data_IF_531340710052
#
_entry.id   IF_531340710052
#
_cell.length_a   1.000
_cell.length_b   1.000
_cell.length_c   1.000
_cell.angle_alpha   90.00
_cell.angle_beta   90.00
_cell.angle_gamma   90.00
#
_symmetry.space_group_name_H-M   'P 1'
#
loop_
_entity.id
_entity.type
_entity.pdbx_description
1 polymer ?
#
# COMPACT_ATOMS: atom_id res chain seq x y z
N UNK A 1 -31.88 9.41 0.98
CA UNK A 1 -30.41 10.19 0.84
C UNK A 1 -29.77 10.15 -1.11
N UNK A 2 -29.84 11.26 -0.89
CA UNK A 2 -28.83 11.68 -2.48
C UNK A 2 -28.07 10.45 -2.48
N UNK A 3 -27.31 10.08 -3.43
CA UNK A 3 -26.01 9.29 -4.37
C UNK A 3 -25.10 10.23 -3.61
N UNK A 4 -24.68 11.01 -3.26
CA UNK A 4 -23.41 11.92 -3.06
C UNK A 4 -23.31 11.86 -1.84
N UNK A 5 -24.63 11.57 -1.32
CA UNK A 5 -24.29 11.28 0.48
C UNK A 5 -24.24 10.34 0.84
N UNK A 6 -24.48 9.39 -0.18
CA UNK A 6 -24.38 7.90 0.04
C UNK A 6 -22.47 7.33 -0.16
N UNK A 7 -22.66 7.81 -0.96
CA UNK A 7 -20.77 7.86 -1.35
C UNK A 7 -19.94 8.28 -0.29
N UNK A 8 -20.49 9.47 -0.06
CA UNK A 8 -19.88 10.32 1.03
C UNK A 8 -19.64 9.26 2.17
N UNK A 9 -21.04 8.19 2.95
CA UNK A 9 -21.02 8.07 3.92
C UNK A 9 -20.16 6.63 3.80
N UNK A 10 -20.72 5.65 2.26
CA UNK A 10 -19.90 4.15 2.59
C UNK A 10 -18.34 4.55 2.21
N UNK A 11 -18.09 5.49 1.60
CA UNK A 11 -16.58 5.81 1.54
C UNK A 11 -15.98 6.17 3.17
N UNK A 12 -16.74 7.00 3.92
CA UNK A 12 -15.77 7.37 5.46
C UNK A 12 -15.66 6.06 5.97
N UNK A 13 -17.04 5.40 6.34
CA UNK A 13 -17.12 3.61 6.74
C UNK A 13 -15.56 2.95 6.06
N UNK A 14 -15.88 2.78 4.79
CA UNK A 14 -14.61 1.61 4.18
C UNK A 14 -13.47 2.41 4.70
N UNK A 15 -12.75 4.24 4.41
CA UNK A 15 -11.88 4.24 4.83
C UNK A 15 -11.28 4.13 6.13
N UNK A 16 -12.24 4.05 6.92
CA UNK A 16 -11.93 3.58 8.82
C UNK A 16 -11.86 2.22 8.88
N UNK A 17 -12.08 1.35 7.96
CA UNK A 17 -11.79 0.06 7.87
C UNK A 17 -10.95 -0.28 7.13
N UNK A 18 -10.34 0.80 6.45
CA UNK A 18 -9.11 0.35 5.17
C UNK A 18 -8.21 -0.88 5.75
N UNK A 19 -7.69 -0.78 6.59
CA UNK A 19 -6.87 -1.86 7.39
C UNK A 19 -7.02 -2.91 7.26
N UNK A 20 -7.96 -3.39 7.06
CA UNK A 20 -8.62 -5.04 7.69
C UNK A 20 -9.35 -5.19 6.28
N UNK A 21 -10.15 -4.48 5.12
CA UNK A 21 -10.24 -5.34 4.09
C UNK A 21 -9.59 -6.11 3.70
N UNK A 22 -8.20 -5.86 3.39
CA UNK A 22 -7.27 -6.85 2.41
C UNK A 22 -7.48 -8.20 2.88
N UNK A 23 -7.95 -8.55 4.24
CA UNK A 23 -7.94 -9.90 4.89
C UNK A 23 -9.65 -10.47 4.32
N UNK A 24 -10.46 -9.58 3.91
CA UNK A 24 -11.44 -10.82 3.10
C UNK A 24 -10.80 -11.18 2.18
N UNK A 25 -9.87 -10.97 1.36
CA UNK A 25 -9.14 -11.92 0.21
C UNK A 25 -7.94 -12.97 1.23
N UNK A 26 -7.61 -13.32 1.91
CA UNK A 26 -7.06 -14.55 2.30
C UNK A 26 -8.10 -15.98 2.49
N UNK A 27 -8.98 -15.89 2.82
CA UNK A 27 -10.15 -17.31 2.42
C UNK A 27 -9.97 -17.55 0.46
N UNK A 28 -10.25 -16.50 0.15
CA UNK A 28 -9.99 -16.57 -1.65
C UNK A 28 -8.66 -17.12 -2.11
N UNK A 29 -7.80 -16.96 -1.56
CA UNK A 29 -6.11 -16.75 -1.94
C UNK A 29 -6.07 -18.22 -1.61
N UNK A 30 -6.91 -18.84 0.26
CA UNK A 30 -6.46 -19.95 0.24
C UNK A 30 -7.48 -20.97 -0.68
N UNK A 31 -8.18 -20.61 -0.79
CA UNK A 31 -8.96 -21.26 -1.85
C UNK A 31 -8.59 -21.41 -3.64
N UNK A 32 -7.80 -20.23 -3.61
CA UNK A 32 -7.11 -20.59 -4.82
C UNK A 32 -5.80 -21.39 -4.90
N UNK A 33 -5.01 -21.43 -4.14
CA UNK A 33 -4.01 -22.21 -3.45
C UNK A 33 -4.11 -23.28 -3.42
N UNK A 34 -5.19 -23.90 -3.00
CA UNK A 34 -5.90 -25.49 -2.99
C UNK A 34 -6.50 -25.93 -4.19
N UNK A 35 -6.93 -24.91 -4.96
CA UNK A 35 -7.44 -25.25 -6.67
C UNK A 35 -6.75 -25.39 -7.98
N UNK A 36 -5.49 -24.59 -7.63
CA UNK A 36 -4.71 -23.66 -8.87
C UNK A 36 -3.53 -23.90 -8.71
N UNK A 37 -2.53 -25.49 -8.70
CA UNK A 37 -1.41 -26.16 -8.36
C UNK A 37 -0.43 -25.68 -9.99
N UNK A 38 -1.09 -25.03 -10.84
CA UNK A 38 -0.87 -25.47 -12.48
C UNK A 38 0.74 -24.93 -12.49
N UNK A 39 1.23 -24.12 -11.80
CA UNK A 39 2.38 -23.28 -12.46
C UNK A 39 3.72 -24.09 -12.02
N UNK A 40 3.53 -25.42 -10.97
CA UNK A 40 4.26 -26.29 -10.70
C UNK A 40 4.47 -27.57 -11.66
N UNK A 41 3.78 -27.93 -12.76
CA UNK A 41 4.12 -28.14 -13.92
C UNK A 41 5.60 -27.44 -14.38
N UNK A 42 5.78 -27.61 -14.56
CA UNK A 42 7.37 -26.29 -15.12
C UNK A 42 8.07 -25.46 -13.90
N UNK A 43 9.32 -26.19 -13.80
CA UNK A 43 9.84 -24.94 -12.40
C UNK A 43 10.50 -24.05 -13.37
N UNK A 44 10.31 -23.84 -14.16
CA UNK A 44 11.17 -22.78 -14.91
C UNK A 44 9.96 -21.31 -15.26
N UNK A 45 9.01 -21.77 -15.54
CA UNK A 45 7.46 -21.62 -15.42
C UNK A 45 7.37 -20.61 -13.90
N UNK A 46 7.37 -21.59 -12.91
CA UNK A 46 7.31 -21.35 -11.71
C UNK A 46 8.40 -19.73 -11.04
N UNK A 47 9.61 -20.26 -11.51
CA UNK A 47 10.37 -19.14 -10.73
C UNK A 47 10.09 -18.34 -11.68
N UNK A 48 9.86 -17.93 -13.30
CA UNK A 48 9.36 -16.71 -13.58
C UNK A 48 8.37 -16.02 -12.83
N UNK A 49 7.15 -16.81 -12.98
CA UNK A 49 6.22 -16.23 -12.49
C UNK A 49 6.13 -15.12 -10.86
N UNK A 50 7.07 -16.13 -10.19
CA UNK A 50 7.27 -15.87 -8.80
C UNK A 50 8.01 -14.94 -8.88
N UNK A 51 9.34 -14.67 -9.42
CA UNK A 51 9.81 -13.33 -10.11
C UNK A 51 8.96 -12.20 -10.20
N UNK A 52 8.42 -12.46 -11.36
CA UNK A 52 7.11 -11.69 -12.16
C UNK A 52 6.27 -11.00 -10.86
N UNK A 53 5.43 -12.09 -9.98
CA UNK A 53 4.56 -11.13 -9.03
C UNK A 53 5.33 -10.54 -7.75
N UNK A 54 6.36 -11.12 -7.58
CA UNK A 54 6.64 -10.21 -6.42
C UNK A 54 7.47 -8.75 -6.66
N UNK A 55 7.96 -8.91 -8.46
CA UNK A 55 8.49 -7.69 -8.81
C UNK A 55 7.29 -6.34 -8.70
N UNK A 56 5.94 -7.56 -9.10
CA UNK A 56 5.05 -6.06 -9.50
C UNK A 56 4.84 -5.67 -7.85
N UNK A 57 4.70 -6.24 -6.72
CA UNK A 57 4.39 -5.79 -5.05
C UNK A 57 5.33 -4.89 -4.79
N UNK A 58 6.94 -5.17 -5.13
CA UNK A 58 8.01 -4.51 -5.28
C UNK A 58 7.84 -2.79 -6.10
N UNK A 59 7.62 -2.76 -6.92
CA UNK A 59 6.88 -1.25 -7.71
C UNK A 59 5.80 -0.75 -6.95
N UNK A 60 5.03 -1.71 -6.82
CA UNK A 60 4.05 -0.77 -5.49
C UNK A 60 4.61 0.15 -4.25
N UNK A 61 5.64 -1.08 -3.62
CA UNK A 61 6.56 -0.53 -2.65
C UNK A 61 6.95 0.76 -2.86
N UNK A 62 7.90 0.53 -4.18
CA UNK A 62 8.74 1.50 -4.74
C UNK A 62 7.48 2.95 -5.14
N UNK A 63 6.58 2.60 -5.15
CA UNK A 63 6.09 4.21 -5.19
C UNK A 63 5.60 5.07 -3.75
N UNK A 64 4.74 4.07 -3.36
CA UNK A 64 4.97 4.42 -1.85
C UNK A 64 5.86 4.66 -1.23
N UNK A 65 6.92 4.23 -1.20
CA UNK A 65 8.08 4.80 -0.68
C UNK A 65 8.78 5.98 -1.59
N UNK A 66 8.80 5.94 -2.96
CA UNK A 66 8.74 7.44 -3.12
C UNK A 66 7.54 8.52 -2.85
N UNK A 67 6.67 8.38 -2.82
CA UNK A 67 5.55 9.14 -2.19
C UNK A 67 5.58 9.50 -1.13
N UNK A 68 5.55 8.83 0.02
CA UNK A 68 5.93 9.32 1.57
C UNK A 68 7.03 9.96 2.08
N UNK A 69 7.86 9.52 1.01
CA UNK A 69 9.60 10.40 1.63
C UNK A 69 9.26 11.62 1.09
N UNK A 70 8.59 11.78 0.10
CA UNK A 70 8.51 13.35 -0.40
C UNK A 70 7.57 14.01 -0.46
N UNK A 71 6.23 13.23 0.64
CA UNK A 71 5.70 14.33 0.81
C UNK A 71 5.58 15.46 2.05
N UNK A 72 4.65 16.22 2.15
CA UNK A 72 5.05 17.06 3.44
C UNK A 72 4.17 16.46 4.43
N UNK A 73 4.71 17.21 5.88
CA UNK A 73 4.37 16.65 7.27
C UNK A 73 2.78 16.71 7.54
N UNK A 74 2.16 15.96 8.50
CA UNK A 74 0.36 15.88 8.25
C UNK A 74 -0.19 16.25 7.36
N UNK A 75 0.19 15.03 5.86
CA UNK A 75 -0.52 14.72 4.84
C UNK A 75 -0.19 13.25 4.17
N UNK A 76 -0.99 12.71 3.65
CA UNK A 76 -0.36 11.09 3.81
C UNK A 76 -0.31 10.28 4.36
N UNK A 77 -1.32 10.60 5.90
CA UNK A 77 -0.69 9.79 6.70
C UNK A 77 -1.56 8.63 6.57
N UNK A 78 -1.41 7.28 7.87
CA UNK A 78 -1.77 6.13 8.11
C UNK A 78 -3.30 6.14 8.94
N UNK A 79 -3.59 7.91 8.96
CA UNK A 79 -5.06 7.93 9.66
C UNK A 79 -6.00 6.85 9.37
N UNK A 80 -6.99 6.53 10.29
CA UNK A 80 -8.45 6.26 9.57
C UNK A 80 -9.49 6.54 10.14
N UNK A 81 -9.69 6.94 11.66
CA UNK A 81 -10.31 7.89 12.17
C UNK A 81 -11.04 8.94 11.80
N UNK A 82 -10.01 9.70 10.89
CA UNK A 82 -10.38 11.01 10.37
C UNK A 82 -9.33 11.64 9.28
N UNK A 83 -9.68 12.11 8.08
CA UNK A 83 -8.93 12.55 7.22
C UNK A 83 -7.97 14.09 7.95
N UNK A 84 -6.84 14.14 7.32
CA UNK A 84 -5.72 14.86 7.76
C UNK A 84 -4.93 15.57 6.56
N UNK A 85 -4.94 16.21 6.08
CA UNK A 85 -4.44 16.83 5.13
C UNK A 85 -3.66 18.12 5.75
N UNK A 86 -2.48 18.71 6.51
CA UNK A 86 -1.78 19.71 6.71
C UNK A 86 -1.90 20.76 5.57
N UNK A 87 -1.41 20.20 4.15
CA UNK A 87 -1.21 20.97 2.72
C UNK A 87 -1.71 20.03 1.78
N UNK A 88 -1.74 20.90 0.51
CA UNK A 88 -1.86 19.82 -0.52
C UNK A 88 -0.77 19.45 -1.15
N UNK A 89 -0.38 17.87 -1.50
CA UNK A 89 0.34 17.52 -2.03
C UNK A 89 0.19 17.41 -3.67
N UNK A 90 0.85 18.48 -4.41
CA UNK A 90 0.61 18.67 -5.84
C UNK A 90 1.79 18.18 -7.16
N UNK A 91 3.11 17.76 -5.97
CA UNK A 91 4.62 17.53 -6.88
C UNK A 91 4.66 16.48 -7.10
N UNK A 92 5.73 15.51 -7.55
CA UNK A 92 5.85 14.15 -7.35
C UNK A 92 5.27 13.32 -7.70
N UNK A 93 5.10 12.40 -7.49
CA UNK A 93 3.42 11.28 -7.64
C UNK A 93 2.24 12.09 -7.76
N UNK A 94 2.14 12.77 -6.65
CA UNK A 94 0.92 13.80 -6.87
C UNK A 94 0.98 14.48 -8.12
N UNK A 95 1.76 14.53 -8.91
CA UNK A 95 1.37 15.22 -10.06
C UNK A 95 1.07 14.72 -11.70
N UNK A 96 1.12 13.41 -11.37
CA UNK A 96 1.25 12.41 -12.83
C UNK A 96 -0.59 11.46 -12.10
N UNK A 97 -0.46 11.51 -10.62
CA UNK A 97 -1.69 10.64 -10.37
C UNK A 97 -2.34 11.43 -8.68
N UNK A 98 -3.42 11.23 -8.85
CA UNK A 98 -4.00 12.06 -7.57
C UNK A 98 -3.98 10.90 -5.95
N UNK A 99 -4.20 9.76 -6.12
CA UNK A 99 -3.71 9.00 -5.42
C UNK A 99 -2.53 8.24 -5.18
N UNK A 100 -1.67 8.21 -5.52
CA UNK A 100 -0.45 7.39 -5.77
C UNK A 100 0.31 6.61 -4.52
N UNK A 101 -0.41 6.59 -3.19
CA UNK A 101 -0.91 6.05 -2.27
C UNK A 101 -1.10 4.69 -2.43
N UNK A 102 -2.38 4.72 -2.94
CA UNK A 102 -3.53 3.55 -3.95
C UNK A 102 -2.94 2.81 -4.57
N UNK A 103 -2.34 3.61 -5.62
CA UNK A 103 -1.70 2.95 -6.71
C UNK A 103 -0.48 2.10 -6.23
N UNK A 104 0.01 2.51 -5.29
CA UNK A 104 1.10 1.57 -4.53
C UNK A 104 0.52 0.36 -3.85
N UNK A 105 -0.59 0.30 -2.86
CA UNK A 105 -1.05 -0.32 -2.78
C UNK A 105 -2.08 -1.45 -3.49
N UNK A 106 -2.53 -1.14 -4.52
CA UNK A 106 -2.41 -1.50 -5.85
C UNK A 106 -1.91 -2.71 -6.17
N UNK A 107 -0.69 -2.40 -6.41
CA UNK A 107 0.27 -2.72 -7.15
C UNK A 107 0.80 -4.45 -5.88
N UNK A 108 0.76 -3.72 -4.87
CA UNK A 108 1.25 -4.39 -3.68
C UNK A 108 0.22 -5.70 -3.55
N UNK A 109 -0.93 -5.61 -3.64
CA UNK A 109 -1.84 -7.01 -3.90
C UNK A 109 -2.09 -7.64 -4.62
N UNK A 110 -1.97 -6.79 -5.68
CA UNK A 110 -1.79 -7.33 -7.44
C UNK A 110 -0.67 -8.65 -7.88
N UNK A 111 0.79 -8.14 -7.21
CA UNK A 111 1.13 -9.00 -7.25
C UNK A 111 1.10 -10.08 -6.38
N UNK A 112 0.36 -9.99 -4.79
CA UNK A 112 0.09 -11.29 -4.23
C UNK A 112 -0.83 -12.00 -4.70
N UNK A 113 -2.17 -11.47 -5.58
CA UNK A 113 -2.95 -12.06 -6.17
C UNK A 113 -2.54 -12.71 -7.36
N UNK A 114 -2.03 -12.21 -7.58
CA UNK A 114 -0.67 -13.12 -9.18
C UNK A 114 0.26 -14.15 -8.89
N UNK A 115 0.83 -13.83 -7.74
CA UNK A 115 1.41 -15.23 -6.74
C UNK A 115 0.59 -16.80 -6.82
N UNK A 116 -1.14 -16.16 -6.32
CA UNK A 116 -2.13 -17.62 -6.45
C UNK A 116 -1.98 -18.26 -7.94
N UNK A 117 -1.78 -17.72 -9.07
CA UNK A 117 -1.88 -18.23 -10.63
C UNK A 117 -2.99 -18.91 -10.43
N UNK A 118 -4.20 -17.55 -9.90
CA UNK A 118 -5.80 -17.87 -10.01
C UNK A 118 -6.08 -16.79 -11.00
N UNK A 119 -6.92 -16.60 -12.30
CA UNK A 119 -6.80 -15.95 -13.10
C UNK A 119 -8.33 -15.25 -12.51
N UNK A 120 -9.54 -16.06 -11.83
CA UNK A 120 -10.29 -15.69 -11.45
C UNK A 120 -10.25 -14.80 -10.46
N UNK A 121 -9.39 -14.81 -9.06
CA UNK A 121 -9.20 -13.98 -8.30
C UNK A 121 -8.32 -13.04 -8.68
N UNK A 122 -7.74 -12.93 -9.83
CA UNK A 122 -7.29 -11.21 -10.57
C UNK A 122 -8.75 -10.31 -10.44
N UNK A 123 -9.62 -11.09 -11.71
CA UNK A 123 -10.32 -10.82 -11.54
C UNK A 123 -11.53 -9.92 -10.83
N UNK A 124 -11.81 -10.89 -9.83
CA UNK A 124 -12.32 -10.76 -8.35
C UNK A 124 -12.11 -9.02 -7.48
N UNK A 125 -10.04 -9.67 -7.80
CA UNK A 125 -9.35 -8.30 -7.26
C UNK A 125 -9.60 -6.82 -8.07
N UNK A 126 -9.46 -7.15 -9.17
CA UNK A 126 -9.86 -5.46 -9.68
C UNK A 126 -11.04 -5.07 -9.56
N UNK A 127 -11.64 -6.16 -9.66
CA UNK A 127 -13.83 -5.48 -9.76
C UNK A 127 -13.41 -4.93 -8.20
N UNK A 128 -13.58 -5.59 -7.15
CA UNK A 128 -13.10 -5.24 -5.52
C UNK A 128 -12.65 -3.89 -5.46
N UNK A 129 -11.04 -3.94 -6.22
CA UNK A 129 -10.54 -2.82 -5.71
C UNK A 129 -11.05 -1.66 -6.51
N UNK A 130 -11.44 -1.73 -7.82
CA UNK A 130 -12.50 -0.69 -8.37
C UNK A 130 -13.37 -0.03 -7.70
N UNK A 131 -14.26 -0.64 -6.86
CA UNK A 131 -15.53 -0.64 -6.44
C UNK A 131 -14.53 0.58 -4.77
N UNK A 132 -14.29 -0.37 -4.23
CA UNK A 132 -13.39 -0.04 -3.11
C UNK A 132 -12.90 1.15 -3.02
N UNK A 133 -12.01 1.39 -3.87
CA UNK A 133 -10.82 2.12 -3.60
C UNK A 133 -11.53 3.57 -4.44
N UNK A 134 -12.34 3.53 -5.56
CA UNK A 134 -13.33 4.80 -5.88
C UNK A 134 -13.98 5.26 -4.79
N UNK A 135 -14.96 4.67 -3.93
CA UNK A 135 -15.43 4.90 -2.70
C UNK A 135 -14.28 6.04 -1.20
N UNK A 136 -13.71 5.22 -1.39
CA UNK A 136 -12.74 6.15 -0.84
C UNK A 136 -12.32 7.12 -1.13
N UNK A 137 -11.52 7.05 -2.44
CA UNK A 137 -11.15 8.08 -3.31
C UNK A 137 -12.16 9.52 -3.15
N UNK A 138 -13.61 9.79 -3.81
CA UNK A 138 -14.53 9.92 -3.35
C UNK A 138 -14.69 10.95 -1.95
N UNK A 139 -14.65 10.10 -1.17
CA UNK A 139 -14.52 11.19 -0.03
C UNK A 139 -13.53 11.58 0.66
N UNK A 140 -12.30 11.31 0.34
CA UNK A 140 -11.09 12.19 0.28
C UNK A 140 -11.22 13.16 -0.39
N UNK A 141 -11.39 13.11 -1.63
CA UNK A 141 -11.73 14.14 -2.77
C UNK A 141 -12.43 15.30 -2.16
N UNK A 142 -13.68 14.95 -1.72
CA UNK A 142 -14.56 15.99 -0.95
C UNK A 142 -14.08 16.36 0.42
N UNK A 143 -13.47 15.99 1.37
CA UNK A 143 -12.76 16.35 2.30
C UNK A 143 -11.78 17.50 1.49
N UNK A 144 -10.79 16.88 0.67
CA UNK A 144 -9.79 17.97 0.19
C UNK A 144 -10.61 18.93 -0.63
N UNK A 145 -11.12 19.01 -1.60
CA UNK A 145 -12.54 19.78 -1.78
C UNK A 145 -12.95 21.11 -1.08
N UNK A 146 -13.48 20.87 0.12
CA UNK A 146 -13.99 21.70 1.06
C UNK A 146 -12.56 22.47 1.92
N UNK A 147 -11.72 21.72 1.77
CA UNK A 147 -10.65 22.71 2.67
C UNK A 147 -9.74 23.36 2.00
N UNK A 148 -9.56 22.87 0.70
CA UNK A 148 -8.69 23.64 -0.20
C UNK A 148 -9.36 24.44 -1.52
N UNK A 149 -10.62 24.28 -1.50
CA UNK A 149 -11.42 25.08 -2.56
C UNK A 149 -10.77 24.85 -4.07
N UNK A 150 -10.81 26.36 -4.69
CA UNK A 150 -10.28 26.25 -6.08
C UNK A 150 -8.80 25.23 -6.43
N UNK A 151 -7.89 25.69 -5.45
CA UNK A 151 -6.41 25.02 -5.46
C UNK A 151 -6.38 23.50 -5.64
N UNK A 152 -8.16 22.62 -5.09
CA UNK A 152 -7.64 21.34 -4.95
C UNK A 152 -8.79 21.08 -6.64
N UNK A 153 -9.21 21.93 -6.75
CA UNK A 153 -9.92 21.89 -8.13
C UNK A 153 -8.92 21.83 -9.62
N UNK A 154 -8.53 23.12 -9.47
CA UNK A 154 -7.86 23.25 -10.59
C UNK A 154 -6.05 22.11 -10.48
N UNK A 155 -6.21 21.97 -9.80
CA UNK A 155 -4.80 20.50 -9.62
C UNK A 155 -5.86 19.23 -9.91
N UNK A 156 -7.00 18.87 -9.58
CA UNK A 156 -7.69 17.65 -9.99
C UNK A 156 -8.22 17.56 -11.68
N UNK A 157 -8.44 18.55 -11.89
CA UNK A 157 -8.70 18.91 -13.47
C UNK A 157 -7.51 18.03 -13.85
N UNK A 158 -6.78 18.50 -13.73
CA UNK A 158 -5.20 18.03 -14.88
C UNK A 158 -4.72 16.70 -14.39
N UNK A 159 -5.13 16.14 -13.82
CA UNK A 159 -4.55 15.43 -12.69
C UNK A 159 -5.19 14.39 -12.84
N UNK A 160 -5.05 12.96 -13.40
CA UNK A 160 -5.79 11.45 -13.13
C UNK A 160 -6.44 11.14 -11.96
N UNK A 161 -6.83 10.56 -11.68
CA UNK A 161 -7.31 9.97 -10.21
C UNK A 161 -6.65 8.87 -9.77
N UNK A 162 -6.31 7.38 -10.71
CA UNK A 162 -5.51 6.55 -10.51
C UNK A 162 -4.75 5.78 -11.61
N UNK A 163 -5.21 6.17 -13.26
CA UNK A 163 -4.14 5.93 -13.89
C UNK A 163 -3.09 7.08 -13.93
N UNK A 164 -1.43 6.67 -13.83
CA UNK A 164 -0.73 7.97 -13.98
C UNK A 164 -0.02 8.22 -15.19
N UNK A 165 -0.36 9.81 -15.45
CA UNK A 165 -0.20 10.13 -16.74
C UNK A 165 1.42 10.87 -16.39
N UNK A 166 2.56 9.81 -16.56
CA UNK A 166 3.61 10.19 -16.49
C UNK A 166 4.40 11.54 -17.19
N UNK A 167 3.84 11.74 -18.26
CA UNK A 167 4.21 12.63 -19.12
C UNK A 167 4.01 14.58 -18.28
N UNK A 168 3.26 14.19 -17.31
CA UNK A 168 2.82 15.30 -16.37
C UNK A 168 4.43 15.63 -15.23
N UNK A 169 4.79 15.08 -15.10
CA UNK A 169 5.63 14.94 -14.25
C UNK A 169 6.25 16.34 -14.01
N UNK A 170 6.40 16.37 -12.40
CA UNK A 170 6.71 17.69 -12.07
C UNK A 170 7.84 17.07 -10.42
N UNK A 171 8.87 17.37 -10.69
CA UNK A 171 10.25 17.09 -9.44
C UNK A 171 9.50 17.34 -8.06
N UNK A 172 9.66 16.62 -7.31
CA UNK A 172 8.98 16.54 -6.11
C UNK A 172 10.01 18.11 -5.25
N UNK A 173 8.85 19.13 -4.67
CA UNK A 173 9.22 19.88 -3.58
C UNK A 173 10.03 19.77 -2.81
N UNK A 174 9.87 18.90 -2.03
CA UNK A 174 10.83 18.35 -0.66
C UNK A 174 12.25 17.40 -0.83
N UNK A 175 12.85 17.47 -0.45
CA UNK A 175 13.80 16.18 -0.73
C UNK A 175 13.13 14.78 -0.10
N UNK A 176 13.64 13.38 -0.54
CA UNK A 176 13.76 12.50 0.17
C UNK A 176 14.14 12.39 1.91
N UNK A 177 13.02 12.02 2.20
CA UNK A 177 13.35 12.29 4.18
C UNK A 177 12.76 10.42 4.27
N UNK A 178 14.67 9.59 3.63
CA UNK A 178 14.33 7.75 4.46
C UNK A 178 13.93 7.65 5.24
N UNK A 179 14.29 8.27 6.73
CA UNK A 179 13.81 7.94 7.90
C UNK A 179 12.33 7.90 7.87
N UNK A 180 11.75 8.74 7.34
CA UNK A 180 10.33 8.67 7.67
C UNK A 180 9.54 7.64 6.32
N UNK A 181 10.03 7.00 5.54
CA UNK A 181 9.97 6.43 4.59
C UNK A 181 9.54 4.99 5.17
N UNK A 182 11.56 4.29 5.80
CA UNK A 182 11.52 3.20 6.91
C UNK A 182 10.37 3.32 7.87
N UNK A 183 10.05 4.35 8.68
CA UNK A 183 8.80 3.94 9.67
C UNK A 183 7.39 3.57 8.91
N UNK A 184 7.11 4.15 7.89
CA UNK A 184 6.15 4.58 7.01
C UNK A 184 5.53 3.12 6.48
N UNK A 185 6.53 2.37 5.63
CA UNK A 185 6.76 1.67 4.65
C UNK A 185 7.23 0.34 5.43
N UNK A 186 7.42 0.03 6.45
CA UNK A 186 7.83 -0.84 7.02
C UNK A 186 6.50 -1.94 7.41
N UNK A 187 5.46 -1.92 7.43
CA UNK A 187 4.48 -2.35 7.55
C UNK A 187 3.92 -3.32 6.09
N UNK A 188 4.38 -2.40 4.86
CA UNK A 188 4.56 -2.78 3.78
C UNK A 188 5.48 -3.76 3.09
N UNK A 189 6.32 -3.71 3.99
CA UNK A 189 7.47 -4.60 3.75
C UNK A 189 7.44 -5.58 4.54
N UNK A 190 6.88 -5.75 5.76
CA UNK A 190 6.35 -6.88 5.93
C UNK A 190 5.68 -8.04 5.42
N UNK A 191 4.35 -7.26 4.66
CA UNK A 191 3.58 -7.70 4.17
C UNK A 191 4.02 -8.68 3.19
N UNK A 192 4.55 -8.02 2.10
CA UNK A 192 5.98 -8.63 1.25
C UNK A 192 6.76 -10.04 1.74
N UNK A 193 7.43 -9.60 2.31
CA UNK A 193 8.14 -10.50 3.14
C UNK A 193 7.59 -11.64 4.40
N UNK A 194 6.25 -11.48 4.53
CA UNK A 194 5.13 -12.55 5.06
C UNK A 194 4.54 -13.29 4.00
N UNK A 195 4.10 -12.67 3.14
CA UNK A 195 3.01 -13.30 2.45
C UNK A 195 3.22 -14.37 1.07
N UNK A 196 4.76 -13.76 0.81
CA UNK A 196 4.95 -14.48 -0.46
C UNK A 196 5.56 -15.84 0.22
N UNK A 197 6.39 -15.59 0.73
CA UNK A 197 6.94 -17.26 1.54
C UNK A 197 5.89 -18.21 1.94
N UNK A 198 4.86 -17.39 2.42
CA UNK A 198 3.73 -18.75 3.41
C UNK A 198 2.61 -18.86 2.14
N UNK A 199 2.79 -17.79 0.97
CA UNK A 199 2.15 -19.00 -0.18
C UNK A 199 2.90 -20.01 -0.46
N UNK A 200 4.22 -19.87 -0.70
CA UNK A 200 4.99 -20.71 -1.64
C UNK A 200 4.95 -21.60 -0.50
N UNK A 201 5.22 -21.33 0.72
CA UNK A 201 4.91 -22.66 1.84
C UNK A 201 3.46 -23.52 1.69
N UNK A 202 2.71 -23.03 1.62
CA UNK A 202 1.24 -23.52 1.57
C UNK A 202 1.38 -24.19 0.03
N UNK A 203 1.96 -23.72 -0.92
CA UNK A 203 1.46 -24.33 -2.15
C UNK A 203 2.41 -25.57 -2.07
N UNK A 204 3.53 -25.71 -1.65
CA UNK A 204 4.28 -26.77 -1.40
C UNK A 204 3.79 -27.87 -0.88
N UNK A 205 3.44 -27.48 0.29
CA UNK A 205 2.84 -28.45 1.36
C UNK A 205 1.73 -29.13 0.54
N UNK A 206 0.51 -28.45 0.02
CA UNK A 206 -0.85 -28.79 -0.36
C UNK A 206 -0.31 -29.86 -1.73
N UNK A 207 0.83 -29.43 -2.20
CA UNK A 207 0.93 -30.14 -4.06
C UNK A 207 2.08 -31.32 -3.18
N UNK A 208 2.81 -31.30 -2.55
CA UNK A 208 4.37 -32.19 -2.87
C UNK A 208 3.92 -33.09 -1.11
N UNK A 209 3.60 -32.36 -0.68
CA UNK A 209 3.44 -32.88 1.15
C UNK A 209 4.90 -33.25 1.79
N UNK A 210 6.17 -32.29 1.45
CA UNK A 210 7.30 -32.42 1.67
C UNK A 210 7.83 -30.73 1.85
N UNK A 211 8.12 -30.72 2.93
CA UNK A 211 8.54 -28.82 3.43
C UNK A 211 9.74 -28.35 2.81
N UNK A 212 9.85 -28.83 1.47
CA UNK A 212 11.35 -28.00 0.78
C UNK A 212 10.81 -26.53 0.77
N UNK A 213 11.06 -26.04 2.04
CA UNK A 213 11.53 -24.70 1.72
C UNK A 213 12.44 -23.93 0.96
N UNK A 214 12.76 -23.11 0.24
CA UNK A 214 13.94 -22.55 -0.81
C UNK A 214 14.72 -21.31 0.32
N UNK A 215 15.73 -21.65 0.02
CA UNK A 215 16.56 -20.37 0.92
C UNK A 215 16.32 -19.05 0.79
N UNK A 216 15.49 -18.52 -0.93
CA UNK A 216 15.61 -17.52 -1.25
C UNK A 216 14.27 -16.75 -0.46
N UNK A 217 13.03 -17.77 0.35
CA UNK A 217 12.02 -17.41 0.62
C UNK A 217 12.43 -16.98 2.01
N UNK A 218 13.56 -18.01 2.99
CA UNK A 218 13.90 -17.69 3.79
C UNK A 218 14.29 -16.47 4.39
N UNK A 219 15.23 -15.91 3.12
CA UNK A 219 16.28 -14.75 3.13
C UNK A 219 15.61 -13.71 3.38
N UNK A 220 14.55 -13.81 2.71
CA UNK A 220 13.49 -12.53 2.37
C UNK A 220 12.62 -13.01 3.10
N UNK A 221 11.99 -13.48 4.13
CA UNK A 221 11.54 -13.45 5.21
C UNK A 221 12.12 -12.91 6.44
N UNK A 222 13.59 -13.35 6.64
CA UNK A 222 14.46 -12.87 7.75
C UNK A 222 14.40 -11.45 7.27
N UNK A 223 15.07 -11.28 6.29
CA UNK A 223 15.51 -9.77 6.10
C UNK A 223 14.17 -8.75 6.29
N UNK A 224 12.97 -9.19 5.91
CA UNK A 224 11.78 -8.75 5.94
C UNK A 224 11.28 -7.85 7.62
N UNK A 225 11.79 -9.62 8.48
CA UNK A 225 11.15 -9.24 9.58
C UNK A 225 12.08 -8.20 10.35
N UNK A 226 13.94 -8.75 10.18
CA UNK A 226 15.02 -7.58 10.53
C UNK A 226 14.88 -6.15 10.03
N UNK A 227 14.58 -5.63 9.16
CA UNK A 227 14.01 -4.44 8.34
C UNK A 227 12.66 -3.92 8.99
N UNK A 228 11.60 -4.84 9.76
CA UNK A 228 10.40 -4.60 10.93
C UNK A 228 10.88 -4.30 11.86
N UNK A 229 11.85 -5.10 12.59
CA UNK A 229 12.28 -5.00 13.71
C UNK A 229 12.69 -3.76 14.14
N UNK A 230 13.91 -3.21 12.76
CA UNK A 230 14.55 -2.03 13.06
C UNK A 230 13.85 -0.66 12.78
N UNK A 231 12.77 -0.84 11.63
CA UNK A 231 12.02 0.57 11.46
C UNK A 231 10.73 0.61 13.01
N UNK A 232 10.42 -0.24 13.70
CA UNK A 232 9.68 -0.17 14.56
C UNK A 232 10.35 0.33 15.92
N UNK A 233 11.82 0.04 16.21
CA UNK A 233 13.05 0.65 17.35
C UNK A 233 12.93 2.16 16.95
N UNK A 234 13.33 2.27 15.31
CA UNK A 234 13.12 3.81 15.18
C UNK A 234 12.22 4.13 15.57
N UNK A 235 10.96 4.14 15.44
CA UNK A 235 9.48 4.62 15.62
C UNK A 235 9.42 4.76 17.10
N UNK A 236 9.98 3.89 17.62
CA UNK A 236 10.02 4.23 19.16
C UNK A 236 11.03 4.77 20.06
N UNK A 237 12.26 5.12 19.08
CA UNK A 237 13.19 6.18 19.74
C UNK A 237 12.82 7.54 19.57
N UNK A 238 12.21 8.05 18.33
CA UNK A 238 11.54 8.99 18.14
C UNK A 238 10.67 9.40 18.85
N UNK A 239 9.53 8.63 18.74
CA UNK A 239 8.44 9.29 19.68
C UNK A 239 8.74 9.33 21.56
N UNK A 240 9.67 8.79 21.56
CA UNK A 240 10.43 9.29 22.84
C UNK A 240 11.07 10.85 23.17
N UNK A 241 12.02 11.40 21.93
CA UNK A 241 12.45 12.36 21.64
C UNK A 241 11.32 13.21 21.60
N UNK A 242 10.50 13.35 20.75
CA UNK A 242 9.26 14.10 20.36
C UNK A 242 8.43 14.28 21.84
N UNK A 243 8.05 13.45 22.77
CA UNK A 243 8.12 13.81 23.99
C UNK A 243 8.58 14.84 24.44
N UNK A 244 10.06 14.69 25.09
CA UNK A 244 11.02 15.43 25.76
C UNK A 244 11.13 16.37 24.79
N UNK A 245 10.87 17.05 23.64
CA UNK A 245 11.03 18.47 23.17
C UNK A 245 10.04 18.90 23.63
N UNK A 246 8.60 18.74 23.66
CA UNK A 246 7.34 19.01 24.26
C UNK A 246 7.49 19.37 25.52
N UNK A 247 8.23 18.43 26.36
CA UNK A 247 8.19 18.92 27.80
C UNK A 247 9.04 20.11 27.87
N UNK A 248 10.20 19.70 27.46
CA UNK A 248 10.95 21.24 27.64
C UNK A 248 10.62 22.69 27.23
N UNK A 249 9.56 22.08 25.81
CA UNK A 249 8.95 23.04 25.48
C UNK A 249 8.35 23.67 26.49
N UNK A 250 6.90 22.98 26.71
CA UNK A 250 6.32 23.82 27.79
C UNK A 250 7.11 23.86 29.37
N UNK A 251 8.10 23.33 29.99
CA UNK A 251 8.92 23.87 30.66
C UNK A 251 9.94 25.29 31.01
N UNK A 252 10.01 25.56 29.70
CA UNK A 252 10.60 26.82 29.05
C UNK A 252 9.70 27.92 29.07
N UNK A 253 7.59 27.88 29.15
CA UNK A 253 7.02 28.43 29.20
C UNK A 253 6.41 29.13 30.76
#
# INVERSE_FOLDING_TARGET
>A
MALIEEFERSGSWLFRWRSYLPFVFLPLIAIAVLRYPVIESNPNWHIVWSITSLGVSLVGLAVRCHTVGHAADGTSGRNTKTQVAQTLNISGSYSVVRHPLYLGNFLIALGIVLHSAAPWLVVVYLMAFALYYERIMFTEETFLRKKFGSVFTDWSDRTPAFVPRLRQWKSAELPLDVPKVIRAESSAVAVIALTFPALEFAVHEVQQGDVAIEKSWCILLGTGILFYIAARIMKRKLRRWLKYERILYEAAK
#
